data_IF_724958979756
#
_entry.id   IF_724958979756
#
_cell.length_a   1.000
_cell.length_b   1.000
_cell.length_c   1.000
_cell.angle_alpha   90.00
_cell.angle_beta   90.00
_cell.angle_gamma   90.00
#
_symmetry.space_group_name_H-M   'P 1'
#
loop_
_entity.id
_entity.type
_entity.pdbx_description
1 polymer ?
#
# COMPACT_ATOMS: atom_id res chain seq x y z
N UNK A 1 45.04 10.92 84.45
CA UNK A 1 43.96 10.42 84.21
C UNK A 1 43.47 11.16 83.38
N UNK A 2 43.59 10.34 82.00
CA UNK A 2 43.17 10.90 80.70
C UNK A 2 41.71 10.53 80.12
N UNK A 3 40.75 10.68 80.20
CA UNK A 3 39.49 10.19 79.62
C UNK A 3 39.27 10.30 77.93
N UNK A 4 39.21 9.51 77.20
CA UNK A 4 39.60 9.91 75.64
C UNK A 4 38.07 9.27 75.27
N UNK A 5 36.90 10.49 74.84
CA UNK A 5 35.65 10.25 74.29
C UNK A 5 35.45 9.49 72.77
N UNK A 6 35.35 8.78 72.69
CA UNK A 6 35.26 8.06 71.00
C UNK A 6 34.05 8.62 70.65
N UNK A 7 33.99 9.64 69.37
CA UNK A 7 33.03 9.64 68.71
C UNK A 7 32.32 8.55 67.42
N UNK A 8 31.27 7.93 67.73
CA UNK A 8 31.15 7.37 66.34
C UNK A 8 30.33 8.16 65.44
N UNK A 9 30.83 8.56 64.56
CA UNK A 9 29.97 8.98 63.47
C UNK A 9 28.98 7.84 62.28
N UNK A 10 28.11 7.60 62.69
CA UNK A 10 27.09 6.98 61.85
C UNK A 10 26.94 7.48 60.48
N UNK A 11 27.97 7.33 59.77
CA UNK A 11 27.80 7.49 58.43
C UNK A 11 26.36 7.02 57.68
N UNK A 12 25.17 7.38 57.56
CA UNK A 12 24.16 7.00 56.91
C UNK A 12 24.14 7.75 55.52
N UNK A 13 24.61 6.53 54.35
CA UNK A 13 24.54 6.39 53.27
C UNK A 13 23.00 6.86 52.65
N UNK A 14 22.55 7.22 52.34
CA UNK A 14 21.54 7.48 51.36
C UNK A 14 21.85 6.93 50.33
N UNK A 15 21.59 5.78 50.02
CA UNK A 15 20.85 5.56 48.72
C UNK A 15 20.01 6.31 47.99
N UNK A 16 19.97 7.40 47.36
CA UNK A 16 19.38 7.75 46.40
C UNK A 16 19.75 7.22 45.35
N UNK A 17 18.62 6.14 44.66
CA UNK A 17 18.38 5.58 43.57
C UNK A 17 17.99 6.75 42.53
N UNK A 18 19.04 7.19 42.02
CA UNK A 18 18.39 8.06 40.55
C UNK A 18 18.09 7.07 39.96
N UNK A 19 16.24 6.90 39.90
CA UNK A 19 15.93 6.25 38.10
C UNK A 19 16.30 7.41 37.27
N UNK A 20 17.10 6.89 36.47
CA UNK A 20 17.39 7.89 35.41
C UNK A 20 15.70 7.58 34.67
N UNK A 21 14.93 8.60 34.85
CA UNK A 21 13.79 8.57 33.63
C UNK A 21 14.38 8.65 32.57
N UNK A 22 14.55 7.15 31.70
CA UNK A 22 14.79 6.81 30.81
C UNK A 22 13.68 7.57 29.76
N UNK A 23 13.88 8.90 29.07
CA UNK A 23 12.90 9.74 28.31
C UNK A 23 12.76 8.38 27.39
N UNK A 24 11.47 8.46 27.17
CA UNK A 24 10.64 7.30 26.24
C UNK A 24 10.93 7.61 24.57
N UNK A 25 11.33 6.97 24.18
CA UNK A 25 12.05 7.25 22.23
C UNK A 25 11.37 6.74 21.84
N UNK A 26 10.43 7.94 20.89
CA UNK A 26 9.41 7.95 19.53
C UNK A 26 10.43 6.93 18.78
N UNK A 27 9.44 5.57 18.36
CA UNK A 27 9.57 4.58 17.27
C UNK A 27 8.55 3.84 16.92
N UNK A 28 8.63 3.55 15.55
CA UNK A 28 7.50 2.56 14.80
C UNK A 28 6.68 2.35 15.46
N UNK A 29 7.36 1.01 16.20
CA UNK A 29 6.74 -0.30 16.82
C UNK A 29 6.81 0.00 18.26
N UNK A 30 6.12 -0.26 19.48
CA UNK A 30 6.81 -0.42 20.94
C UNK A 30 5.89 -1.35 21.38
N UNK A 31 6.97 -2.35 22.33
CA UNK A 31 6.21 -3.08 22.88
C UNK A 31 5.96 -3.02 24.26
N UNK A 32 4.49 -3.81 24.50
CA UNK A 32 4.05 -3.35 25.95
C UNK A 32 4.51 -4.74 27.00
N UNK A 33 4.72 -4.33 27.85
CA UNK A 33 5.16 -4.73 29.04
C UNK A 33 4.51 -5.41 29.97
N UNK A 34 4.41 -6.52 30.14
CA UNK A 34 3.28 -7.10 31.90
C UNK A 34 2.82 -6.11 32.68
N UNK A 35 3.99 -5.43 33.04
CA UNK A 35 3.37 -4.68 34.01
C UNK A 35 3.16 -3.08 33.69
N UNK A 36 3.04 -2.94 32.45
CA UNK A 36 2.79 -1.95 32.24
C UNK A 36 1.30 -1.26 32.84
N UNK A 37 0.84 -0.15 33.44
CA UNK A 37 -0.11 0.05 33.81
C UNK A 37 -1.23 1.05 32.59
N UNK A 38 -2.16 1.04 32.46
CA UNK A 38 -3.32 1.69 31.37
C UNK A 38 -2.30 3.27 31.19
N UNK A 39 -2.03 4.01 32.10
CA UNK A 39 -1.03 4.97 32.15
C UNK A 39 0.23 4.71 31.23
N UNK A 40 1.12 4.13 31.50
CA UNK A 40 2.01 3.72 30.56
C UNK A 40 1.93 3.33 29.39
N UNK A 41 1.00 2.55 29.12
CA UNK A 41 0.09 2.21 27.58
C UNK A 41 -0.41 3.29 27.14
N UNK A 42 -0.50 4.50 27.56
CA UNK A 42 -1.07 5.58 26.68
C UNK A 42 0.07 6.32 26.59
N UNK A 43 1.39 6.31 27.41
CA UNK A 43 1.76 7.58 27.27
C UNK A 43 2.97 6.67 26.16
N UNK A 44 2.54 5.37 26.28
CA UNK A 44 3.66 4.83 24.99
C UNK A 44 3.15 4.68 23.33
N UNK A 45 1.54 4.71 23.43
CA UNK A 45 1.34 5.19 22.79
C UNK A 45 0.89 6.25 21.60
N UNK A 46 1.57 7.27 22.80
CA UNK A 46 1.74 8.79 22.16
C UNK A 46 3.56 9.10 21.90
N UNK A 47 3.87 7.80 21.72
CA UNK A 47 5.24 7.57 21.19
C UNK A 47 5.38 6.86 20.42
N UNK A 48 4.49 6.40 19.65
CA UNK A 48 4.35 5.75 18.48
C UNK A 48 4.15 6.68 17.42
N UNK A 49 5.63 6.65 16.56
CA UNK A 49 5.49 7.50 15.20
C UNK A 49 5.39 7.08 13.77
N UNK A 50 5.29 7.51 12.89
CA UNK A 50 5.53 7.23 11.34
C UNK A 50 7.07 6.38 11.10
N UNK A 51 7.38 5.66 10.20
CA UNK A 51 8.66 5.54 9.19
C UNK A 51 8.43 6.85 8.51
N UNK A 52 9.85 7.13 8.11
CA UNK A 52 9.79 8.00 7.04
C UNK A 52 9.46 7.63 5.52
N UNK A 53 9.13 6.46 5.65
CA UNK A 53 7.98 5.94 4.33
C UNK A 53 6.89 6.06 4.42
N UNK A 54 6.27 5.89 5.68
CA UNK A 54 5.14 5.73 6.01
C UNK A 54 4.29 7.36 6.10
N UNK A 55 4.96 8.51 6.72
CA UNK A 55 4.95 9.60 6.53
C UNK A 55 5.03 10.41 5.14
N UNK A 56 5.93 9.83 4.01
CA UNK A 56 6.15 10.38 2.83
C UNK A 56 5.06 9.46 2.08
N UNK A 57 4.04 8.14 2.48
CA UNK A 57 3.03 7.77 1.74
C UNK A 57 1.88 8.56 2.31
N UNK A 58 1.85 9.04 3.83
CA UNK A 58 0.45 9.78 4.03
C UNK A 58 0.84 11.31 3.30
N UNK A 59 1.62 11.86 2.97
CA UNK A 59 1.71 12.77 3.09
C UNK A 59 1.13 12.82 1.39
N UNK A 60 0.87 11.40 0.61
CA UNK A 60 0.42 12.01 -0.93
C UNK A 60 -1.38 12.35 -0.72
N UNK A 61 -1.72 11.68 0.56
CA UNK A 61 -3.53 12.32 0.96
C UNK A 61 -4.39 12.17 -0.17
N UNK A 62 -3.94 12.43 -1.39
CA UNK A 62 -4.84 11.46 -2.74
C UNK A 62 -4.37 11.06 -4.05
N UNK A 63 -4.30 10.07 -3.67
CA UNK A 63 -4.00 9.01 -5.21
C UNK A 63 -4.98 8.41 -5.99
N UNK A 64 -4.18 7.86 -6.79
CA UNK A 64 -5.35 7.29 -7.91
C UNK A 64 -4.81 5.72 -7.84
N UNK A 65 -6.25 4.91 -7.95
CA UNK A 65 -6.08 3.38 -8.55
C UNK A 65 -6.41 3.09 -9.91
N UNK A 66 -6.02 2.57 -10.36
CA UNK A 66 -6.30 1.98 -11.99
C UNK A 66 -6.75 0.66 -12.19
N UNK A 67 -7.98 0.32 -12.45
CA UNK A 67 -8.40 -1.18 -12.79
C UNK A 67 -8.34 -1.37 -14.00
N UNK A 68 -7.31 -1.40 -14.64
CA UNK A 68 -7.05 -1.95 -16.52
C UNK A 68 -7.10 -3.38 -16.70
N UNK A 69 -7.39 -4.06 -17.39
CA UNK A 69 -6.98 -5.06 -18.13
C UNK A 69 -8.12 -6.29 -18.63
N UNK A 70 -7.75 -7.54 -18.38
CA UNK A 70 -9.38 -8.36 -19.66
C UNK A 70 -10.14 -8.17 -19.05
N UNK A 71 -10.68 -7.64 -18.08
CA UNK A 71 -12.40 -7.37 -17.27
C UNK A 71 -12.93 -6.03 -17.70
N UNK A 72 -12.20 -5.06 -18.63
CA UNK A 72 -12.33 -3.94 -18.54
C UNK A 72 -13.24 -4.52 -20.31
N UNK A 73 -12.96 -6.03 -20.40
CA UNK A 73 -13.78 -6.08 -21.81
C UNK A 73 -14.55 -7.11 -21.67
N UNK A 74 -14.35 -7.95 -20.86
CA UNK A 74 -15.57 -8.90 -20.39
C UNK A 74 -16.29 -8.47 -19.60
N UNK A 75 -16.59 -7.31 -18.77
CA UNK A 75 -17.31 -6.79 -17.99
C UNK A 75 -17.23 -7.60 -16.81
N UNK A 76 -16.56 -8.31 -16.11
CA UNK A 76 -15.97 -8.95 -15.16
C UNK A 76 -15.34 -8.50 -14.10
N UNK A 77 -15.82 -8.23 -12.79
CA UNK A 77 -14.78 -7.73 -11.35
C UNK A 77 -13.96 -8.86 -11.38
N UNK A 78 -14.52 -10.36 -11.12
CA UNK A 78 -12.92 -11.25 -11.63
C UNK A 78 -13.37 -12.07 -12.65
N UNK A 79 -11.88 -12.23 -13.07
CA UNK A 79 -11.81 -13.22 -14.50
C UNK A 79 -11.73 -14.57 -13.74
N UNK A 80 -11.76 -15.25 -14.53
CA UNK A 80 -11.26 -17.09 -14.54
C UNK A 80 -10.40 -17.52 -14.44
N UNK A 81 -9.07 -16.65 -14.83
CA UNK A 81 -8.10 -16.75 -15.15
C UNK A 81 -7.68 -18.20 -16.99
N UNK A 82 -8.87 -18.32 -17.60
CA UNK A 82 -9.12 -18.99 -18.27
C UNK A 82 -9.22 -18.48 -19.65
N UNK A 83 -9.09 -16.75 -19.21
CA UNK A 83 -9.88 -15.82 -20.62
C UNK A 83 -8.13 -15.92 -21.99
N UNK A 84 -8.95 -16.28 -22.80
CA UNK A 84 -7.80 -16.11 -24.00
C UNK A 84 -7.46 -14.67 -24.01
N UNK A 85 -6.13 -14.51 -23.49
CA UNK A 85 -5.32 -12.33 -23.53
C UNK A 85 -6.11 -12.03 -25.02
N UNK A 86 -6.21 -12.43 -26.20
CA UNK A 86 -6.89 -11.83 -27.18
C UNK A 86 -8.18 -10.69 -27.48
N UNK A 87 -8.84 -11.63 -25.70
CA UNK A 87 -10.03 -10.51 -25.06
C UNK A 87 -9.45 -8.92 -25.09
N UNK A 88 -8.45 -8.96 -24.14
CA UNK A 88 -7.77 -7.62 -24.24
C UNK A 88 -7.88 -7.17 -25.50
N UNK A 89 -8.51 -6.70 -26.41
CA UNK A 89 -8.56 -6.12 -27.47
C UNK A 89 -8.14 -4.63 -27.76
N UNK A 90 -6.75 -4.33 -26.48
CA UNK A 90 -6.63 -2.90 -26.87
C UNK A 90 -5.96 -2.10 -27.87
N UNK A 91 -6.47 -1.27 -28.60
CA UNK A 91 -5.96 -0.71 -29.75
C UNK A 91 -5.16 0.72 -29.59
N UNK A 92 -5.37 1.16 -28.61
CA UNK A 92 -5.19 2.77 -27.93
C UNK A 92 -4.78 2.57 -26.73
N UNK A 93 -3.36 3.19 -26.53
CA UNK A 93 -3.59 4.04 -24.80
C UNK A 93 -3.03 5.30 -25.15
N UNK A 94 -3.27 5.70 -24.00
CA UNK A 94 -2.93 7.02 -23.34
C UNK A 94 -2.75 7.47 -22.17
N UNK A 95 -1.56 7.38 -21.81
CA UNK A 95 -1.11 6.91 -20.23
C UNK A 95 -0.80 8.54 -19.51
N UNK A 96 -0.47 9.20 -20.43
CA UNK A 96 -0.79 11.05 -20.58
C UNK A 96 -1.68 11.47 -20.37
N UNK A 97 -2.63 10.90 -21.01
CA UNK A 97 -4.45 11.77 -20.67
C UNK A 97 -4.45 11.26 -18.85
N UNK A 98 -3.99 9.74 -18.53
CA UNK A 98 -4.45 9.41 -17.73
C UNK A 98 -3.74 10.43 -16.49
N UNK A 99 -2.53 10.83 -16.71
CA UNK A 99 -1.66 11.91 -15.69
C UNK A 99 -2.00 13.07 -15.86
N UNK A 100 -2.69 13.72 -16.79
CA UNK A 100 -3.12 14.91 -17.17
C UNK A 100 -4.64 14.98 -16.20
N UNK A 101 -5.63 13.78 -15.90
CA UNK A 101 -6.36 14.17 -15.74
C UNK A 101 -6.33 14.14 -14.00
N UNK A 102 -5.34 13.09 -13.51
CA UNK A 102 -4.92 12.98 -11.86
C UNK A 102 -4.09 13.77 -11.48
N UNK A 103 -3.63 14.64 -12.24
CA UNK A 103 -3.11 16.11 -12.04
C UNK A 103 -4.13 17.00 -12.01
N UNK A 104 -4.86 16.98 -12.70
CA UNK A 104 -5.90 18.08 -12.24
C UNK A 104 -7.09 17.64 -11.01
N UNK A 105 -6.68 17.01 -10.74
CA UNK A 105 -7.44 16.72 -9.56
C UNK A 105 -6.46 17.01 -8.42
N UNK A 106 -5.45 16.61 -8.88
CA UNK A 106 -4.64 17.31 -6.92
C UNK A 106 -3.67 16.26 -6.78
N UNK A 107 -3.86 15.20 -7.82
CA UNK A 107 -3.51 13.33 -7.14
C UNK A 107 -1.70 13.46 -7.49
N UNK A 108 -1.14 12.80 -6.12
CA UNK A 108 0.34 12.46 -6.45
C UNK A 108 1.03 11.54 -6.49
N UNK A 109 -0.01 10.60 -6.33
CA UNK A 109 0.25 9.12 -6.74
C UNK A 109 -0.58 8.38 -7.63
N UNK A 110 -0.60 7.20 -8.26
CA UNK A 110 -1.18 6.36 -8.77
C UNK A 110 -0.51 4.86 -8.65
N UNK A 111 -1.81 3.74 -8.43
CA UNK A 111 -1.36 2.19 -8.70
C UNK A 111 -1.74 2.07 -9.38
N UNK A 112 -1.22 1.24 -10.15
CA UNK A 112 -2.13 0.35 -11.18
C UNK A 112 -2.25 -1.03 -10.80
N UNK A 113 -3.57 -1.54 -11.29
CA UNK A 113 -3.32 -3.08 -11.38
C UNK A 113 -2.37 -4.40 -12.07
N UNK A 114 -1.24 -4.14 -12.22
CA UNK A 114 -0.27 -5.34 -13.37
C UNK A 114 -0.60 -6.37 -13.18
N UNK A 115 -0.92 -6.89 -12.45
CA UNK A 115 -1.41 -8.02 -11.99
C UNK A 115 -2.56 -8.03 -11.86
N UNK A 116 -4.03 -8.33 -11.55
CA UNK A 116 -5.09 -8.79 -11.18
C UNK A 116 -5.85 -9.99 -10.85
N UNK A 117 -6.88 -11.00 -10.46
CA UNK A 117 -6.61 -11.76 -9.97
C UNK A 117 -6.50 -13.17 -11.07
N UNK A 118 -7.37 -12.85 -11.85
CA UNK A 118 -6.99 -13.67 -12.95
C UNK A 118 -5.82 -13.68 -13.97
N UNK A 119 -4.75 -13.08 -12.85
CA UNK A 119 -3.02 -13.93 -13.56
C UNK A 119 -2.89 -12.82 -15.06
N UNK A 120 -3.46 -12.54 -15.69
CA UNK A 120 -2.89 -11.30 -16.74
C UNK A 120 -2.09 -10.22 -15.96
N UNK A 121 -0.96 -10.01 -17.16
CA UNK A 121 0.20 -9.30 -16.67
C UNK A 121 -0.04 -8.26 -17.64
N UNK A 122 0.47 -6.86 -17.46
CA UNK A 122 0.18 -5.37 -18.40
C UNK A 122 1.79 -5.28 -18.43
N UNK A 123 2.64 -5.71 -18.32
CA UNK A 123 4.02 -5.59 -18.73
C UNK A 123 4.85 -6.90 -19.22
N UNK A 124 5.86 -6.71 -20.01
CA UNK A 124 6.44 -7.73 -21.01
C UNK A 124 7.03 -8.70 -19.60
N UNK A 125 6.17 -9.87 -18.67
CA UNK A 125 7.00 -10.24 -17.79
C UNK A 125 8.04 -11.63 -18.79
N UNK A 126 8.94 -12.17 -18.04
CA UNK A 126 10.30 -12.71 -18.61
C UNK A 126 9.24 -14.54 -18.31
N UNK A 127 8.16 -14.49 -17.04
CA UNK A 127 8.08 -15.52 -16.29
C UNK A 127 6.71 -15.62 -16.55
N UNK A 128 5.67 -15.34 -17.77
CA UNK A 128 4.18 -15.82 -17.89
C UNK A 128 4.17 -15.32 -19.52
N UNK A 129 3.72 -16.29 -20.42
CA UNK A 129 2.59 -15.71 -21.09
C UNK A 129 1.07 -14.94 -20.69
N UNK A 130 0.64 -15.65 -19.96
CA UNK A 130 -0.64 -15.13 -19.60
C UNK A 130 -0.65 -13.04 -19.26
N UNK A 131 -0.58 -12.65 -20.51
CA UNK A 131 -0.39 -11.14 -20.33
C UNK A 131 -0.47 -10.67 -21.75
N UNK A 132 0.09 -9.08 -21.38
CA UNK A 132 0.09 -8.12 -22.89
C UNK A 132 0.76 -8.66 -23.92
N UNK A 133 1.71 -9.75 -23.75
CA UNK A 133 2.62 -10.36 -24.54
C UNK A 133 1.75 -10.62 -25.70
N UNK A 134 0.76 -11.55 -25.42
CA UNK A 134 0.01 -12.57 -26.33
C UNK A 134 -1.29 -12.09 -26.33
N UNK A 135 -1.24 -10.69 -26.72
CA UNK A 135 -2.76 -9.77 -27.05
C UNK A 135 -1.74 -9.15 -28.86
N UNK A 136 -3.44 -8.40 -29.21
CA UNK A 136 -2.73 -7.88 -30.81
C UNK A 136 -2.19 -6.72 -30.43
N UNK A 137 -1.94 -6.23 -29.26
CA UNK A 137 -1.65 -4.41 -28.89
C UNK A 137 -0.30 -4.43 -28.88
N UNK A 138 0.19 -3.67 -29.92
CA UNK A 138 1.06 -3.10 -30.99
C UNK A 138 2.33 -4.75 -30.99
N UNK A 139 1.37 -5.44 -31.58
CA UNK A 139 1.90 -7.00 -32.10
C UNK A 139 2.60 -7.55 -30.88
N UNK A 140 2.01 -7.66 -29.56
CA UNK A 140 2.41 -8.28 -28.79
C UNK A 140 3.12 -7.40 -27.78
N UNK A 141 3.95 -6.23 -28.08
CA UNK A 141 5.19 -5.36 -27.81
C UNK A 141 4.86 -4.42 -27.23
N UNK A 142 2.84 -4.58 -26.55
CA UNK A 142 2.89 -3.58 -25.46
C UNK A 142 3.00 -3.48 -24.50
N UNK A 143 3.11 -2.56 -23.54
CA UNK A 143 3.95 -2.69 -22.23
C UNK A 143 2.97 -1.60 -21.20
N UNK A 144 2.08 -1.61 -20.64
CA UNK A 144 1.09 -0.47 -20.27
C UNK A 144 1.84 -0.12 -18.79
N UNK A 145 2.36 -0.58 -17.90
CA UNK A 145 3.19 -0.69 -16.69
C UNK A 145 4.57 0.31 -17.38
N UNK A 146 5.06 0.48 -18.89
CA UNK A 146 6.24 0.93 -18.77
C UNK A 146 5.70 2.48 -19.40
N UNK A 147 4.93 2.48 -20.18
CA UNK A 147 4.12 3.43 -20.80
C UNK A 147 3.55 4.49 -19.69
N UNK A 148 3.11 3.81 -18.76
CA UNK A 148 2.45 4.81 -17.41
C UNK A 148 3.54 5.23 -16.61
N UNK A 149 4.58 4.48 -16.07
CA UNK A 149 6.21 4.74 -15.89
C UNK A 149 6.81 6.25 -16.47
N UNK A 150 6.53 5.95 -17.84
CA UNK A 150 7.37 7.16 -18.44
C UNK A 150 6.09 8.56 -18.15
N UNK A 151 5.54 8.36 -18.67
CA UNK A 151 4.03 9.51 -17.77
C UNK A 151 4.02 9.86 -16.81
N UNK A 152 4.45 8.76 -15.53
CA UNK A 152 4.07 9.36 -14.41
C UNK A 152 5.99 10.51 -14.07
N UNK A 153 6.74 9.99 -15.12
CA UNK A 153 7.89 11.28 -14.65
C UNK A 153 7.95 12.06 -15.32
N UNK A 154 7.11 11.92 -16.05
CA UNK A 154 6.96 13.19 -17.47
C UNK A 154 6.13 14.45 -16.74
N UNK A 155 4.80 13.74 -15.97
CA UNK A 155 4.17 14.74 -15.17
C UNK A 155 4.47 14.84 -13.73
N UNK A 156 5.64 14.27 -13.14
CA UNK A 156 5.49 14.39 -11.78
C UNK A 156 5.07 13.60 -10.76
N UNK A 157 4.42 12.18 -11.20
CA UNK A 157 3.36 11.61 -10.22
C UNK A 157 4.51 10.27 -9.73
N UNK A 158 4.56 9.95 -8.48
CA UNK A 158 4.64 8.77 -8.23
C UNK A 158 3.94 7.45 -8.49
N UNK A 159 4.75 6.47 -8.57
CA UNK A 159 4.34 4.95 -9.16
C UNK A 159 4.06 4.47 -8.07
N UNK A 160 3.32 3.79 -7.71
CA UNK A 160 2.85 2.30 -7.58
C UNK A 160 2.49 0.99 -8.07
N UNK A 161 2.53 -0.14 -7.53
CA UNK A 161 1.87 -1.23 -8.41
C UNK A 161 1.18 -1.94 -7.59
N UNK A 162 0.02 -2.58 -7.95
CA UNK A 162 -0.99 -3.90 -7.56
C UNK A 162 -0.68 -5.15 -7.92
N UNK A 163 -0.42 -6.14 -7.54
CA UNK A 163 0.50 -7.10 -7.93
C UNK A 163 -0.58 -8.21 -7.10
N UNK A 164 -1.65 -8.81 -7.79
CA UNK A 164 -2.88 -9.91 -6.87
C UNK A 164 -1.48 -11.31 -6.61
N UNK A 165 -1.45 -11.47 -4.82
CA UNK A 165 -1.39 -12.68 -4.60
C UNK A 165 -2.08 -13.55 -5.33
N UNK A 166 -3.46 -13.42 -5.28
CA UNK A 166 -4.26 -14.42 -5.90
C UNK A 166 -4.00 -14.49 -7.45
N UNK A 167 -4.13 -15.41 -8.39
CA UNK A 167 -3.52 -15.76 -9.45
C UNK A 167 -4.07 -16.88 -9.85
N UNK A 168 -5.41 -16.86 -10.55
CA UNK A 168 -6.50 -18.07 -11.18
C UNK A 168 -6.13 -18.90 -12.20
N UNK A 169 -4.95 -17.89 -12.97
CA UNK A 169 -4.10 -18.89 -14.18
C UNK A 169 -3.35 -19.84 -13.75
N UNK A 170 -2.48 -18.83 -12.30
CA UNK A 170 -1.42 -20.20 -12.37
C UNK A 170 -1.40 -20.96 -11.14
N UNK A 171 -2.63 -20.31 -10.28
CA UNK A 171 -2.76 -21.26 -9.07
C UNK A 171 -3.56 -22.27 -9.18
N UNK A 172 -4.85 -22.21 -10.21
CA UNK A 172 -6.18 -22.17 -10.24
C UNK A 172 -5.92 -23.25 -11.48
N UNK A 173 -5.24 -23.63 -12.44
CA UNK A 173 -5.25 -24.26 -13.68
C UNK A 173 -4.82 -25.55 -13.29
N UNK A 174 -5.73 -26.27 -14.05
CA UNK A 174 -5.87 -27.46 -13.41
C UNK A 174 -4.57 -28.82 -13.95
N UNK A 175 -3.88 -28.19 -14.86
CA UNK A 175 -2.80 -28.62 -15.31
C UNK A 175 -1.65 -28.19 -14.43
N UNK A 176 -1.42 -27.46 -13.28
CA UNK A 176 -1.14 -27.35 -12.14
C UNK A 176 0.86 -26.49 -12.06
N UNK A 177 0.60 -25.79 -12.93
CA UNK A 177 1.59 -24.93 -13.27
C UNK A 177 2.66 -24.47 -11.71
N UNK A 178 1.93 -24.34 -10.57
CA UNK A 178 2.39 -23.35 -9.25
C UNK A 178 1.05 -24.12 -8.99
N UNK A 179 1.46 -25.51 -7.85
CA UNK A 179 0.29 -25.85 -6.62
C UNK A 179 1.12 -25.42 -5.52
N UNK A 180 0.11 -25.63 -4.19
CA UNK A 180 0.78 -25.50 -3.21
C UNK A 180 1.54 -27.00 -2.83
N UNK A 181 1.56 -27.86 -3.76
CA UNK A 181 1.99 -29.18 -4.03
C UNK A 181 3.59 -29.34 -3.86
N UNK A 182 4.37 -28.18 -4.65
CA UNK A 182 5.75 -28.41 -4.91
C UNK A 182 6.26 -27.86 -3.33
N UNK A 183 7.64 -28.59 -3.85
CA UNK A 183 8.16 -28.36 -2.44
C UNK A 183 9.65 -27.30 -2.08
N UNK A 184 9.31 -26.69 -1.10
CA UNK A 184 10.31 -25.39 -0.63
C UNK A 184 11.98 -26.13 -0.92
N UNK A 185 12.56 -25.57 -2.03
CA UNK A 185 13.80 -25.34 -2.02
C UNK A 185 14.32 -24.09 -2.09
N UNK A 186 15.50 -23.95 -2.23
CA UNK A 186 16.15 -22.83 -2.53
C UNK A 186 16.30 -22.46 -3.96
N UNK A 187 15.90 -21.11 -3.90
CA UNK A 187 16.15 -20.33 -5.67
C UNK A 187 16.61 -19.30 -5.24
N UNK A 188 17.21 -19.31 -6.80
CA UNK A 188 18.23 -18.05 -7.07
C UNK A 188 17.18 -16.93 -7.91
N UNK A 189 17.02 -15.83 -7.13
CA UNK A 189 15.98 -13.93 -7.81
C UNK A 189 16.81 -13.27 -7.75
N UNK A 190 16.63 -12.49 -9.62
CA UNK A 190 15.79 -13.48 -10.63
C UNK A 190 15.87 -14.64 -11.23
N UNK A 191 15.88 -15.64 -11.58
CA UNK A 191 15.69 -17.03 -12.20
C UNK A 191 15.99 -16.22 -13.96
N UNK A 192 17.68 -16.83 -13.97
CA UNK A 192 17.66 -16.36 -15.50
C UNK A 192 16.70 -17.09 -16.34
N UNK A 193 16.10 -16.28 -17.40
CA UNK A 193 16.23 -16.45 -18.64
C UNK A 193 17.15 -16.20 -20.20
N UNK A 194 16.81 -17.24 -20.79
CA UNK A 194 17.66 -17.04 -22.17
C UNK A 194 17.32 -15.70 -22.88
N UNK A 195 18.47 -14.93 -23.39
CA UNK A 195 17.86 -14.35 -24.36
C UNK A 195 17.25 -12.51 -23.97
N UNK A 196 17.16 -12.65 -22.45
CA UNK A 196 16.49 -11.79 -21.64
C UNK A 196 17.21 -11.48 -20.11
N UNK A 197 18.69 -11.19 -20.29
CA UNK A 197 19.16 -10.42 -19.36
C UNK A 197 18.81 -9.14 -18.56
N UNK A 198 18.96 -9.46 -17.38
CA UNK A 198 18.68 -8.29 -16.49
C UNK A 198 19.47 -7.27 -16.56
N UNK A 199 19.61 -6.15 -16.13
CA UNK A 199 20.50 -4.78 -16.41
C UNK A 199 21.18 -4.68 -14.93
N UNK A 200 19.76 -5.28 -13.98
CA UNK A 200 20.51 -5.39 -12.50
C UNK A 200 20.83 -6.70 -12.50
N UNK A 201 21.95 -6.50 -11.06
CA UNK A 201 23.15 -7.60 -11.38
C UNK A 201 22.69 -8.04 -9.93
N UNK A 202 22.22 -7.85 -9.08
CA UNK A 202 21.78 -8.15 -7.86
C UNK A 202 21.17 -9.76 -7.61
N UNK A 203 21.63 -10.47 -6.88
CA UNK A 203 20.94 -11.84 -6.67
C UNK A 203 20.41 -12.37 -5.68
N UNK A 204 19.70 -12.97 -5.49
CA UNK A 204 18.56 -12.74 -3.70
C UNK A 204 18.60 -14.52 -4.00
N UNK A 205 18.51 -15.00 -2.60
CA UNK A 205 18.54 -16.77 -2.21
C UNK A 205 17.40 -16.85 -1.37
N UNK A 206 16.29 -17.33 -1.40
CA UNK A 206 14.91 -17.90 -0.50
C UNK A 206 14.92 -19.21 -1.17
N UNK A 207 14.56 -19.71 0.28
CA UNK A 207 13.89 -21.12 0.58
C UNK A 207 12.07 -21.14 0.15
N UNK A 208 11.83 -21.54 -1.25
CA UNK A 208 10.18 -21.11 -1.68
C UNK A 208 9.98 -22.22 -2.20
N UNK A 209 8.82 -22.28 -2.76
CA UNK A 209 7.89 -23.15 -3.66
C UNK A 209 8.06 -22.06 -4.84
N UNK A 210 7.13 -23.00 -6.49
CA UNK A 210 7.62 -22.43 -7.24
C UNK A 210 6.55 -21.16 -7.22
N UNK A 211 5.42 -21.40 -6.57
CA UNK A 211 4.61 -19.97 -7.01
C UNK A 211 4.99 -18.81 -6.06
N UNK A 212 5.73 -18.89 -5.10
CA UNK A 212 6.26 -18.09 -4.80
C UNK A 212 7.58 -17.70 -5.27
N UNK A 213 8.51 -18.76 -5.88
CA UNK A 213 9.43 -18.07 -6.80
C UNK A 213 9.26 -16.96 -8.06
N UNK A 214 8.01 -17.51 -8.59
CA UNK A 214 7.30 -16.93 -9.61
C UNK A 214 7.02 -15.25 -9.32
N UNK A 215 5.93 -15.30 -8.07
CA UNK A 215 6.00 -14.13 -7.62
C UNK A 215 7.12 -13.31 -7.48
N UNK A 216 8.36 -13.78 -6.70
CA UNK A 216 9.64 -13.11 -6.67
C UNK A 216 10.14 -12.27 -7.34
N UNK A 217 10.11 -13.35 -8.84
CA UNK A 217 10.75 -13.10 -9.94
C UNK A 217 9.67 -11.82 -10.78
N UNK A 218 8.49 -11.85 -10.80
CA UNK A 218 7.75 -10.67 -11.25
C UNK A 218 8.13 -9.35 -10.23
N UNK A 219 7.74 -9.48 -8.62
CA UNK A 219 8.28 -8.23 -8.37
C UNK A 219 9.88 -7.69 -8.78
N UNK A 220 10.26 -8.78 -8.90
CA UNK A 220 12.45 -8.43 -9.17
C UNK A 220 11.94 -7.57 -10.32
N UNK A 221 11.41 -7.53 -11.42
CA UNK A 221 10.95 -7.61 -12.92
C UNK A 221 10.43 -5.84 -12.75
N UNK A 222 9.32 -5.81 -12.02
CA UNK A 222 8.67 -4.72 -11.47
C UNK A 222 9.73 -3.51 -11.02
N UNK A 223 10.89 -4.02 -9.92
CA UNK A 223 10.90 -3.05 -8.85
C UNK A 223 12.25 -2.95 -9.41
N UNK A 224 13.08 -2.80 -10.77
CA UNK A 224 14.04 -2.95 -10.93
C UNK A 224 14.52 -2.43 -12.51
N UNK A 225 13.01 -2.28 -13.53
CA UNK A 225 12.48 -2.31 -14.40
C UNK A 225 11.86 -0.63 -15.00
N UNK A 226 11.05 -0.79 -14.33
CA UNK A 226 10.42 0.28 -14.23
C UNK A 226 10.39 1.58 -13.67
N UNK A 227 11.31 1.51 -13.13
CA UNK A 227 11.55 3.14 -12.31
C UNK A 227 11.06 3.22 -10.62
N UNK A 228 11.10 4.48 -9.66
CA UNK A 228 11.21 4.10 -8.72
C UNK A 228 9.65 3.62 -8.30
N UNK A 229 9.78 2.47 -7.45
CA UNK A 229 8.21 2.17 -6.82
C UNK A 229 8.13 2.89 -5.46
N UNK A 230 6.90 3.31 -5.34
CA UNK A 230 6.76 3.69 -3.94
C UNK A 230 5.78 3.19 -3.01
N UNK A 231 4.40 2.01 -3.46
CA UNK A 231 3.66 1.56 -3.06
C UNK A 231 3.70 0.05 -3.76
N UNK A 232 3.75 -0.77 -3.18
CA UNK A 232 3.47 -1.96 -3.53
C UNK A 232 2.07 -2.99 -2.79
N UNK A 233 0.97 -2.98 -3.54
CA UNK A 233 -0.13 -3.13 -3.07
C UNK A 233 -0.74 -4.35 -3.13
N UNK A 234 -1.01 -5.27 -2.17
CA UNK A 234 -1.42 -6.84 -1.76
C UNK A 234 -2.79 -6.69 -1.75
N UNK A 235 -3.47 -7.46 -2.84
CA UNK A 235 -4.77 -7.38 -2.21
C UNK A 235 -4.93 -8.59 -1.11
N UNK A 236 -6.21 -8.51 -0.83
CA UNK A 236 -6.50 -9.80 0.55
C UNK A 236 -7.41 -10.78 0.14
N UNK A 237 -7.70 -10.78 -1.31
CA UNK A 237 -8.31 -11.91 -1.84
C UNK A 237 -7.79 -13.22 -1.62
N UNK A 238 -7.99 -14.14 -1.75
CA UNK A 238 -7.17 -15.59 -1.36
C UNK A 238 -8.17 -16.46 -2.92
N UNK A 239 -7.65 -17.66 -3.30
CA UNK A 239 -8.17 -18.25 -4.60
C UNK A 239 -8.86 -19.28 -3.30
N UNK A 240 -10.63 -19.38 -3.25
CA UNK A 240 -11.32 -20.42 -2.71
C UNK A 240 -10.86 -21.86 -3.37
N UNK A 241 -10.18 -22.05 -3.61
CA UNK A 241 -9.47 -23.42 -4.25
C UNK A 241 -9.57 -24.23 -2.51
N UNK A 242 -9.84 -25.58 -2.85
CA UNK A 242 -9.65 -26.53 -2.04
C UNK A 242 -7.88 -26.90 -2.13
N UNK A 243 -7.11 -27.04 -0.94
CA UNK A 243 -5.97 -26.72 -0.75
C UNK A 243 -5.09 -25.67 -1.41
N UNK A 244 -5.67 -24.34 -1.01
CA UNK A 244 -5.04 -23.12 -1.71
C UNK A 244 -3.56 -23.06 -1.26
N UNK A 245 -2.61 -22.40 -1.78
CA UNK A 245 -1.09 -21.38 -2.56
C UNK A 245 -1.35 -20.92 -1.02
N UNK A 246 0.08 -21.33 -0.34
CA UNK A 246 0.59 -20.91 0.99
C UNK A 246 1.39 -19.32 -0.07
N UNK A 247 0.91 -18.25 0.60
CA UNK A 247 1.88 -17.12 0.12
C UNK A 247 2.87 -16.64 1.18
N UNK A 248 4.82 -16.50 0.88
CA UNK A 248 5.86 -16.01 1.43
C UNK A 248 5.19 -14.54 1.63
N UNK A 249 5.06 -14.36 2.25
CA UNK A 249 4.94 -12.36 2.55
C UNK A 249 6.21 -12.24 3.04
N UNK A 250 6.80 -12.80 4.42
CA UNK A 250 8.10 -12.04 4.61
C UNK A 250 9.22 -12.38 3.41
N UNK A 251 9.03 -13.31 2.73
CA UNK A 251 10.00 -13.57 1.30
C UNK A 251 9.64 -11.98 0.18
N UNK A 252 8.53 -11.66 0.34
CA UNK A 252 8.10 -10.45 -0.68
C UNK A 252 8.77 -9.58 0.03
N UNK A 253 8.04 -8.91 1.31
CA UNK A 253 8.70 -8.06 2.19
C UNK A 253 10.13 -7.94 1.77
N UNK A 254 10.99 -9.12 1.94
CA UNK A 254 12.77 -9.03 2.13
C UNK A 254 13.16 -8.27 1.07
N UNK A 255 12.00 -8.87 -0.50
CA UNK A 255 12.93 -8.37 -1.24
C UNK A 255 12.18 -7.16 -2.13
N UNK A 256 11.46 -6.87 -1.68
CA UNK A 256 10.93 -5.25 -1.81
C UNK A 256 11.36 -4.05 -0.84
N UNK A 257 12.04 -3.95 0.48
CA UNK A 257 12.83 -3.86 1.10
C UNK A 257 14.44 -3.67 0.71
N UNK A 258 14.56 -4.71 0.23
CA UNK A 258 16.11 -4.52 -1.15
C UNK A 258 16.35 -3.44 -1.73
N UNK A 259 14.86 -3.90 -2.62
CA UNK A 259 15.15 -3.24 -3.89
C UNK A 259 14.65 -1.80 -4.17
N UNK A 260 13.61 -1.34 -3.36
CA UNK A 260 12.73 -0.79 -2.90
C UNK A 260 12.23 0.28 -2.11
N UNK A 261 13.74 0.68 -1.12
CA UNK A 261 13.67 0.03 0.25
C UNK A 261 12.91 1.70 0.87
N UNK A 262 12.35 2.61 -0.24
CA UNK A 262 11.31 3.65 0.33
C UNK A 262 10.34 3.55 0.00
N UNK A 263 9.62 2.08 -0.83
CA UNK A 263 8.04 1.79 -1.14
C UNK A 263 7.78 1.12 0.54
N UNK A 264 6.15 1.01 1.04
CA UNK A 264 5.16 1.28 1.55
C UNK A 264 4.84 -0.34 0.73
N UNK A 265 3.80 -1.15 1.76
CA UNK A 265 3.34 -2.37 1.28
C UNK A 265 1.72 -2.25 2.09
N UNK A 266 1.17 -2.12 1.15
CA UNK A 266 -0.25 -1.98 1.87
C UNK A 266 -0.60 -3.44 1.66
N UNK A 267 -1.44 -3.57 2.81
CA UNK A 267 -1.96 -4.56 3.25
C UNK A 267 -1.03 -5.37 4.16
N UNK A 268 -0.31 -4.94 4.63
CA UNK A 268 1.23 -5.37 5.70
C UNK A 268 1.03 -4.23 6.65
N UNK A 269 2.04 -4.37 7.38
CA UNK A 269 2.56 -3.30 8.51
C UNK A 269 2.99 -1.99 8.09
N UNK A 270 2.76 -1.55 6.80
CA UNK A 270 2.82 -0.31 6.41
C UNK A 270 1.93 0.74 6.63
N UNK A 271 0.88 0.13 5.48
CA UNK A 271 -0.56 0.53 5.49
C UNK A 271 -1.30 -0.71 5.35
N UNK A 272 -2.76 -0.13 6.02
CA UNK A 272 -3.46 -1.14 6.23
C UNK A 272 -5.41 -0.29 5.73
N UNK A 273 -6.27 -1.65 5.45
CA UNK A 273 -7.08 -1.12 4.55
C UNK A 273 -8.55 -0.49 6.18
N UNK A 274 -9.03 0.54 5.47
CA UNK A 274 -10.07 1.14 6.18
C UNK A 274 -11.41 -0.08 6.88
N UNK A 275 -11.29 -1.05 6.21
CA UNK A 275 -12.24 -2.26 6.02
C UNK A 275 -13.76 -1.77 5.73
N UNK A 276 -13.81 -1.36 3.90
CA UNK A 276 -14.33 -1.03 2.91
C UNK A 276 -14.14 -0.48 1.86
N UNK A 277 -14.99 -0.81 0.70
CA UNK A 277 -14.89 -0.06 -0.60
C UNK A 277 -15.30 0.92 -0.37
N UNK A 278 -16.45 1.07 0.30
CA UNK A 278 -17.51 2.48 -0.23
C UNK A 278 -16.66 3.79 0.42
N UNK A 279 -15.62 3.92 -0.14
CA UNK A 279 -14.74 5.27 0.89
C UNK A 279 -15.56 5.86 2.17
N UNK A 280 -15.69 4.58 3.08
CA UNK A 280 -16.19 4.83 4.20
C UNK A 280 -15.26 5.19 5.75
N UNK A 281 -15.05 6.06 6.05
CA UNK A 281 -14.10 6.22 6.99
C UNK A 281 -14.70 6.03 8.71
N UNK A 282 -13.73 6.06 9.94
CA UNK A 282 -14.45 6.09 10.97
C UNK A 282 -13.95 7.49 10.81
N UNK A 283 -14.86 8.15 12.09
CA UNK A 283 -14.92 9.72 12.78
C UNK A 283 -13.53 10.29 12.35
N UNK A 284 -12.15 9.35 13.12
CA UNK A 284 -10.93 9.80 12.88
C UNK A 284 -10.18 8.16 12.54
N UNK A 285 -9.62 8.45 11.88
CA UNK A 285 -8.71 6.99 11.49
C UNK A 285 -7.68 6.89 12.34
N UNK A 286 -7.03 5.94 13.03
CA UNK A 286 -6.18 5.94 13.99
C UNK A 286 -5.15 5.20 13.54
N UNK A 287 -3.81 5.80 13.66
CA UNK A 287 -2.46 4.71 13.19
C UNK A 287 -1.81 4.44 13.95
N UNK A 288 -1.96 4.42 15.56
CA UNK A 288 -1.86 3.82 16.61
C UNK A 288 -2.33 2.05 16.57
N UNK A 289 -1.97 1.40 16.10
CA UNK A 289 -2.47 0.33 16.02
C UNK A 289 -1.94 -0.94 17.40
N UNK A 290 -3.03 -1.60 18.15
CA UNK A 290 -2.47 -2.80 19.12
C UNK A 290 -2.52 -3.84 18.59
N UNK A 291 -1.27 -4.32 18.58
CA UNK A 291 -1.28 -6.06 18.02
C UNK A 291 -0.69 -6.80 19.05
N UNK A 292 -0.99 -7.95 18.93
CA UNK A 292 -0.94 -9.19 20.37
C UNK A 292 0.66 -10.08 19.48
N UNK A 293 1.14 -9.44 18.61
CA UNK A 293 2.44 -10.14 17.93
C UNK A 293 3.01 -8.68 17.57
N UNK A 294 4.46 -9.09 17.22
CA UNK A 294 5.37 -8.28 16.92
C UNK A 294 5.12 -7.86 15.11
N UNK A 295 4.46 -6.99 14.93
CA UNK A 295 4.88 -6.49 13.84
C UNK A 295 5.58 -6.46 12.21
N UNK A 296 6.52 -6.27 13.06
CA UNK A 296 8.12 -6.57 11.89
C UNK A 296 8.03 -7.97 11.87
N UNK A 297 7.92 -9.32 12.67
CA UNK A 297 7.88 -10.72 11.79
C UNK A 297 6.99 -11.26 11.88
N UNK A 298 5.40 -10.84 11.93
CA UNK A 298 3.94 -11.23 11.37
C UNK A 298 4.21 -11.42 9.93
N UNK A 299 3.56 -12.63 9.62
CA UNK A 299 3.30 -13.25 8.05
C UNK A 299 1.73 -13.13 7.77
N UNK A 300 1.31 -12.59 8.85
CA UNK A 300 -0.28 -12.21 8.82
C UNK A 300 -0.83 -11.02 9.17
N UNK A 301 -1.61 -10.01 8.23
CA UNK A 301 -2.20 -9.49 9.07
C UNK A 301 -4.04 -9.40 8.71
N UNK A 302 -4.58 -9.41 9.54
CA UNK A 302 -6.06 -9.16 9.65
C UNK A 302 -6.53 -8.03 9.68
N UNK A 303 -7.59 -7.63 8.51
CA UNK A 303 -8.20 -6.39 8.28
C UNK A 303 -8.74 -5.83 10.15
N UNK A 304 -8.37 -4.69 9.88
CA UNK A 304 -8.90 -3.79 10.99
C UNK A 304 -10.39 -3.25 10.83
N UNK A 305 -11.42 -4.02 10.64
CA UNK A 305 -12.61 -3.53 10.66
C UNK A 305 -13.36 -3.37 12.08
N UNK A 306 -12.94 -3.14 12.88
CA UNK A 306 -13.73 -3.15 14.52
C UNK A 306 -13.96 -1.30 14.08
N UNK A 307 -15.35 -1.08 14.87
CA UNK A 307 -16.11 0.45 14.62
C UNK A 307 -14.64 0.88 16.07
N UNK A 308 -14.30 0.53 16.76
CA UNK A 308 -13.95 1.30 18.15
C UNK A 308 -12.16 1.04 17.99
N UNK A 309 -11.80 0.48 16.81
CA UNK A 309 -10.16 0.57 16.56
C UNK A 309 -9.90 2.20 17.04
N UNK A 310 -8.71 2.20 17.59
CA UNK A 310 -7.98 3.14 18.11
C UNK A 310 -8.55 3.29 19.45
N UNK A 311 -9.77 2.99 20.16
CA UNK A 311 -10.05 3.38 21.47
C UNK A 311 -8.96 3.33 22.44
N UNK A 312 -9.24 3.53 23.77
CA UNK A 312 -8.44 2.71 25.03
C UNK A 312 -8.38 1.81 25.45
N UNK A 313 -9.41 0.84 25.47
CA UNK A 313 -9.81 -0.03 25.35
C UNK A 313 -9.37 -0.95 24.53
N UNK A 314 -9.10 -1.16 23.00
CA UNK A 314 -8.40 -1.79 22.34
C UNK A 314 -6.42 -1.50 22.71
N UNK A 315 -6.53 -0.41 22.78
CA UNK A 315 -4.82 0.07 23.40
C UNK A 315 -4.55 -0.88 24.44
N UNK A 316 -5.35 -0.97 25.30
CA UNK A 316 -4.74 -1.68 26.44
C UNK A 316 -4.64 -3.02 26.48
N UNK A 317 -5.22 -3.74 25.27
CA UNK A 317 -5.31 -5.21 25.29
C UNK A 317 -3.98 -5.59 24.32
N UNK A 318 -3.08 -4.47 24.25
CA UNK A 318 -1.89 -4.35 23.29
C UNK A 318 -0.64 -5.36 23.83
N UNK A 319 0.22 -5.98 23.41
CA UNK A 319 1.20 -6.52 23.79
C UNK A 319 2.38 -6.10 22.52
N UNK A 320 1.92 -5.04 21.68
CA UNK A 320 3.07 -4.22 20.46
C UNK A 320 1.56 -2.92 20.12
N UNK A 321 2.48 -1.85 20.14
CA UNK A 321 1.72 -0.60 19.45
C UNK A 321 2.60 -0.66 18.35
N UNK A 322 1.47 -0.23 17.27
CA UNK A 322 2.75 0.18 15.97
C UNK A 322 2.22 0.59 15.28
N UNK A 323 2.61 1.95 14.35
CA UNK A 323 2.18 2.46 13.34
C UNK A 323 1.94 1.99 11.96
N UNK A 324 0.68 2.03 11.64
CA UNK A 324 -0.04 1.66 10.81
C UNK A 324 -0.84 2.48 10.15
N UNK A 325 -0.74 3.38 9.03
CA UNK A 325 -1.93 4.22 8.51
C UNK A 325 -2.57 3.70 7.47
N UNK A 326 -4.36 3.86 7.63
CA UNK A 326 -5.30 3.89 7.21
C UNK A 326 -4.96 4.33 5.73
N UNK A 327 -5.29 3.33 4.54
CA UNK A 327 -6.09 3.88 2.68
C UNK A 327 -7.34 3.52 3.07
N UNK A 328 -8.44 4.67 2.60
CA UNK A 328 -9.55 4.51 2.49
C UNK A 328 -9.96 4.58 0.74
N UNK A 329 -10.49 3.06 0.12
CA UNK A 329 -10.26 3.34 -1.36
C UNK A 329 -11.66 2.97 -1.73
N UNK A 330 -11.86 3.71 -3.01
CA UNK A 330 -13.25 3.61 -3.77
C UNK A 330 -13.20 3.75 -4.84
N UNK A 331 -14.30 3.42 -5.98
CA UNK A 331 -14.01 3.70 -7.55
C UNK A 331 -15.05 4.89 -7.25
N UNK A 332 -14.28 5.55 -8.34
CA UNK A 332 -15.36 6.77 -9.08
C UNK A 332 -16.93 6.04 -9.93
N UNK A 333 -16.43 4.47 -10.26
CA UNK A 333 -17.56 4.21 -11.11
C UNK A 333 -18.20 2.89 -10.31
N UNK A 334 -19.16 2.65 -10.85
CA UNK A 334 -19.98 1.33 -10.08
C UNK A 334 -19.21 0.26 -10.31
N UNK A 335 -17.91 -0.34 -9.57
CA UNK A 335 -17.34 -1.62 -9.95
C UNK A 335 -16.07 -1.14 -9.77
N UNK A 336 -14.75 -2.31 -10.71
CA UNK A 336 -13.16 -1.96 -10.27
C UNK A 336 -13.07 -1.55 -11.66
N UNK A 337 -13.79 -2.51 -12.41
CA UNK A 337 -13.17 -2.53 -14.16
C UNK A 337 -14.66 -1.44 -14.72
N UNK A 338 -13.93 -0.74 -15.66
CA UNK A 338 -14.69 -0.20 -16.46
C UNK A 338 -15.56 -1.38 -17.40
N UNK A 339 -17.17 -0.50 -17.64
CA UNK A 339 -18.10 -1.55 -18.38
C UNK A 339 -18.49 -0.32 -19.19
N UNK A 340 -18.82 -0.66 -20.95
CA UNK A 340 -19.48 -0.17 -21.88
C UNK A 340 -20.93 -0.38 -21.53
N UNK A 341 -21.16 -1.30 -20.86
CA UNK A 341 -22.89 -1.00 -20.34
C UNK A 341 -23.20 0.45 -20.00
N UNK A 342 -24.58 0.83 -20.43
CA UNK A 342 -25.03 1.89 -20.25
C UNK A 342 -25.53 2.48 -18.76
N UNK A 343 -25.11 1.55 -17.61
CA UNK A 343 -25.92 1.76 -16.52
C UNK A 343 -24.70 2.16 -15.53
N UNK A 344 -23.77 1.71 -15.68
CA UNK A 344 -22.50 2.21 -14.86
C UNK A 344 -22.55 3.81 -14.59
N UNK A 345 -22.44 3.73 -13.26
CA UNK A 345 -22.98 5.24 -12.32
C UNK A 345 -21.46 6.06 -12.37
N UNK A 346 -21.57 7.22 -12.35
CA UNK A 346 -20.18 7.89 -12.48
C UNK A 346 -20.70 8.99 -10.94
N UNK A 347 -19.67 8.90 -10.11
CA UNK A 347 -19.92 9.14 -8.91
C UNK A 347 -20.18 10.76 -8.78
N UNK A 348 -20.73 11.60 -8.28
CA UNK A 348 -20.44 12.98 -8.60
C UNK A 348 -19.47 13.83 -8.25
N UNK A 349 -19.18 15.50 -8.33
CA UNK A 349 -18.40 16.02 -7.54
C UNK A 349 -18.22 16.33 -6.38
N UNK A 350 -19.63 16.22 -5.71
CA UNK A 350 -20.37 16.29 -4.27
C UNK A 350 -19.95 15.30 -3.67
N UNK A 351 -20.24 14.12 -3.95
CA UNK A 351 -19.74 12.52 -3.42
C UNK A 351 -17.96 12.27 -3.09
N UNK A 352 -17.12 12.62 -4.55
CA UNK A 352 -16.13 12.48 -4.48
C UNK A 352 -15.25 13.20 -3.43
N UNK A 353 -15.35 14.79 -3.26
CA UNK A 353 -15.05 15.40 -2.59
C UNK A 353 -15.38 15.02 -0.99
N UNK A 354 -16.34 15.25 -0.91
CA UNK A 354 -17.32 14.72 0.43
C UNK A 354 -15.89 13.24 0.77
N UNK A 355 -15.88 12.38 -0.12
CA UNK A 355 -15.02 11.35 0.66
C UNK A 355 -13.69 11.75 0.91
N UNK A 356 -13.01 12.79 -0.27
CA UNK A 356 -12.06 13.38 0.22
C UNK A 356 -11.97 14.21 1.32
N UNK A 357 -12.50 15.04 1.98
CA UNK A 357 -12.88 15.56 2.98
C UNK A 357 -12.89 14.59 4.51
N UNK A 358 -13.66 13.70 4.28
CA UNK A 358 -13.95 12.35 5.46
C UNK A 358 -12.25 11.63 5.91
N UNK A 359 -11.96 11.14 4.21
CA UNK A 359 -10.47 10.67 4.34
C UNK A 359 -9.27 11.37 4.63
N UNK A 360 -9.06 12.52 3.85
CA UNK A 360 -8.31 12.93 4.38
C UNK A 360 -7.93 13.46 5.56
N UNK A 361 -9.15 14.80 5.91
CA UNK A 361 -9.57 15.04 7.51
C UNK A 361 -9.61 14.07 8.34
N UNK A 362 -9.57 12.67 7.91
CA UNK A 362 -9.78 11.91 8.96
C UNK A 362 -8.52 10.93 9.51
N UNK A 363 -7.46 11.46 8.78
CA UNK A 363 -6.10 10.57 8.85
C UNK A 363 -5.98 9.51 8.26
N UNK A 364 -6.51 9.53 6.76
CA UNK A 364 -6.38 7.97 5.76
C UNK A 364 -5.74 9.06 4.75
N UNK A 365 -5.17 8.23 3.99
CA UNK A 365 -4.82 8.08 2.34
C UNK A 365 -6.07 7.92 1.94
N UNK A 366 -6.78 8.85 0.65
CA UNK A 366 -7.93 8.57 0.01
C UNK A 366 -7.50 8.10 -1.18
N UNK A 367 -7.58 6.65 -1.94
CA UNK A 367 -7.17 6.14 -3.38
C UNK A 367 -8.73 5.88 -4.01
N UNK A 368 -8.63 6.58 -4.98
CA UNK A 368 -9.67 6.63 -5.97
C UNK A 368 -9.37 5.81 -7.10
N UNK A 369 -10.48 4.80 -7.42
CA UNK A 369 -10.14 4.07 -8.66
C UNK A 369 -10.69 4.92 -9.58
N UNK A 370 -10.37 4.73 -11.20
CA UNK A 370 -10.39 5.38 -12.08
C UNK A 370 -10.38 4.26 -13.19
N UNK A 371 -10.86 3.62 -13.36
CA UNK A 371 -11.17 2.52 -14.33
C UNK A 371 -10.71 3.15 -15.95
N UNK A 372 -9.79 2.81 -16.70
CA UNK A 372 -9.69 3.12 -18.38
C UNK A 372 -10.88 2.67 -19.22
N UNK A 373 -11.18 3.22 -19.83
CA UNK A 373 -12.62 2.81 -20.97
C UNK A 373 -11.23 1.42 -22.04
N UNK A 374 -12.18 1.21 -22.97
CA UNK A 374 -11.45 0.17 -23.71
C UNK A 374 -10.83 0.60 -24.92
N UNK A 375 -10.45 2.33 -25.05
CA UNK A 375 -9.81 2.93 -25.82
C UNK A 375 -8.77 3.66 -24.89
N UNK A 376 -8.18 2.68 -23.77
CA UNK A 376 -7.11 3.21 -23.04
C UNK A 376 -6.97 4.46 -22.16
N UNK A 377 -8.33 5.15 -22.44
CA UNK A 377 -8.44 6.35 -22.20
C UNK A 377 -9.19 6.48 -20.69
N UNK A 378 -9.44 7.49 -19.67
CA UNK A 378 -9.89 7.86 -18.77
C UNK A 378 -11.73 8.42 -19.33
N UNK A 379 -12.86 8.16 -19.46
CA UNK A 379 -13.97 8.70 -20.13
C UNK A 379 -14.01 10.17 -19.36
N UNK A 380 -14.36 10.85 -20.69
CA UNK A 380 -14.65 12.30 -20.67
C UNK A 380 -15.79 13.18 -19.12
N UNK A 381 -16.25 11.80 -18.84
CA UNK A 381 -17.18 12.23 -17.78
C UNK A 381 -16.38 12.20 -16.40
N UNK A 382 -15.57 10.99 -16.20
CA UNK A 382 -14.54 10.93 -15.21
C UNK A 382 -13.74 12.40 -15.20
N UNK A 383 -12.89 12.30 -16.72
CA UNK A 383 -12.15 13.59 -16.55
C UNK A 383 -12.91 14.80 -15.48
N UNK A 384 -13.98 15.17 -16.03
CA UNK A 384 -14.50 16.08 -15.98
C UNK A 384 -14.98 16.12 -14.15
N UNK A 385 -15.43 15.01 -13.77
CA UNK A 385 -15.43 14.86 -12.02
C UNK A 385 -14.22 14.98 -11.51
N UNK A 386 -13.06 14.59 -12.18
CA UNK A 386 -12.07 14.79 -11.41
C UNK A 386 -11.28 16.38 -11.43
N UNK A 387 -11.65 16.80 -12.60
CA UNK A 387 -11.05 18.43 -12.76
C UNK A 387 -11.34 19.39 -11.70
N UNK A 388 -13.03 19.12 -11.67
CA UNK A 388 -13.91 20.09 -11.05
C UNK A 388 -13.71 19.84 -9.64
N UNK A 389 -13.52 17.94 -9.12
CA UNK A 389 -13.04 18.26 -7.20
C UNK A 389 -11.62 18.40 -7.23
N UNK A 390 -10.70 18.34 -8.14
CA UNK A 390 -9.77 19.18 -7.87
C UNK A 390 -9.43 20.57 -7.55
N UNK A 391 -10.48 21.21 -8.50
CA UNK A 391 -10.43 22.47 -8.30
C UNK A 391 -10.71 23.06 -7.00
N UNK A 392 -11.97 22.48 -6.38
CA UNK A 392 -12.66 22.69 -5.36
C UNK A 392 -11.67 22.04 -4.01
N UNK A 393 -10.85 21.61 -4.10
CA UNK A 393 -9.86 21.23 -3.35
C UNK A 393 -9.09 22.30 -3.41
N UNK A 394 -8.62 23.18 -4.32
CA UNK A 394 -7.80 23.94 -4.31
C UNK A 394 -8.36 25.00 -3.88
N UNK A 395 -9.56 25.35 -3.88
CA UNK A 395 -10.35 26.42 -3.64
C UNK A 395 -10.80 26.64 -2.61
N UNK A 396 -10.96 25.27 -2.06
CA UNK A 396 -10.96 24.86 -0.10
C UNK A 396 -10.10 25.39 0.64
N UNK A 397 -8.90 24.43 -0.04
CA UNK A 397 -7.72 24.53 1.01
C UNK A 397 -6.13 25.04 0.57
N UNK A 398 -6.00 25.58 -0.86
CA UNK A 398 -4.96 26.72 -0.85
C UNK A 398 -4.77 27.45 -0.34
N UNK A 399 -5.32 28.08 0.26
CA UNK A 399 -4.80 29.10 1.20
C UNK A 399 -4.10 28.79 2.29
N UNK A 400 -3.25 28.99 3.06
CA UNK A 400 -2.65 28.85 4.39
C UNK A 400 -2.71 29.97 5.26
N UNK A 401 -4.07 29.50 5.48
CA UNK A 401 -4.55 29.92 6.95
C UNK A 401 -3.82 30.81 7.78
N UNK A 402 -2.62 30.14 8.22
CA UNK A 402 -1.58 30.27 9.11
C UNK A 402 -0.66 31.10 9.27
N UNK A 403 -0.46 31.32 7.88
CA UNK A 403 0.60 32.51 7.27
C UNK A 403 -0.16 33.79 7.76
N UNK A 404 -1.08 33.90 8.14
CA UNK A 404 -1.73 35.32 8.93
C UNK A 404 -2.31 35.17 10.33
N UNK A 405 -2.70 34.08 10.65
CA UNK A 405 -2.71 34.35 11.97
C UNK A 405 -2.08 34.89 13.31
N UNK A 406 -2.02 35.11 14.20
CA UNK A 406 -1.51 35.85 15.29
C UNK A 406 -1.77 35.16 15.69
N UNK A 407 -1.33 34.37 16.54
CA UNK A 407 -0.78 33.45 18.51
C UNK A 407 0.85 33.29 18.71
N UNK A 408 0.64 32.61 19.28
CA UNK A 408 1.93 31.64 20.33
C UNK A 408 2.84 31.20 19.16
N UNK A 409 4.05 31.39 19.22
CA UNK A 409 5.14 31.82 18.33
C UNK A 409 5.04 29.53 17.74
N UNK A 410 5.30 29.21 18.73
CA UNK A 410 4.89 27.79 19.00
C UNK A 410 4.38 26.96 18.10
N UNK A 411 2.79 27.80 18.18
CA UNK A 411 1.74 27.18 17.24
C UNK A 411 1.81 27.55 16.09
N UNK A 412 2.45 28.91 15.22
CA UNK A 412 2.73 29.58 14.17
C UNK A 412 3.72 29.06 13.53
N UNK A 413 4.76 28.43 13.89
CA UNK A 413 5.87 28.26 13.47
C UNK A 413 5.94 26.71 12.51
N UNK A 414 5.14 26.19 13.19
CA UNK A 414 4.86 24.05 12.71
C UNK A 414 5.65 23.34 12.98
N UNK A 415 6.28 23.57 14.54
CA UNK A 415 7.52 23.33 14.52
C UNK A 415 6.66 21.86 16.37
N UNK A 416 5.39 21.99 15.92
CA UNK A 416 4.78 21.50 17.17
C UNK A 416 4.74 19.69 16.72
#
# INVERSE_FOLDING_TARGET
MKHTFILLLGAMLSLQGQAQDKQMQFQNTIKVEAGDSHADIIAKAAHVVPSPNQLAALQNEFIAFIHFGPNSFTRLEWGSGKEDPKVFDLKELDTDQWCEAMKAAGMKMVILTVKHHDGFVLWQSRYTKHGIMSTGFRDGKGDILKDLSESCRKYGLKLGVYLSPADLYHIENPEGLYGNLSPYTKRTIPREVPGRPFANKTRFEFVVDDYNEYFLNQLFEILTEYGPIHEVWFDGAHPKRKGGQTYNYPAWKKLIKALAPNAVIFGREDVRWCGNEAGGTRSTEWNVIPYLANPDTMSNFADMTDKDLGSREQLYKAKYLHYQQAETNTSIREGWFYRDDTHQKVRSTDDVFDIYERAVGGNSTFLLNIPPNRNGKFSPTDVAVLKETGQRIRETYGTDLFRQAEGPKEVLDQNA
#
